data_IF_611338945834
#
_entry.id   IF_611338945834
#
_cell.length_a   1.000
_cell.length_b   1.000
_cell.length_c   1.000
_cell.angle_alpha   90.00
_cell.angle_beta   90.00
_cell.angle_gamma   90.00
#
_symmetry.space_group_name_H-M   'P 1'
#
loop_
_entity.id
_entity.type
_entity.pdbx_description
1 polymer ?
#
# COMPACT_ATOMS: atom_id res chain seq x y z
N UNK A 1 14.66 -11.60 23.51
CA UNK A 1 15.69 -10.97 22.70
C UNK A 1 14.43 -11.24 21.66
N UNK A 2 14.27 -9.77 20.71
CA UNK A 2 13.29 -10.16 19.49
C UNK A 2 14.14 -10.90 18.41
N UNK A 3 13.78 -11.87 17.41
CA UNK A 3 14.77 -11.99 16.08
C UNK A 3 15.26 -10.18 15.40
N UNK A 4 16.25 -10.84 15.04
CA UNK A 4 16.79 -9.67 13.99
C UNK A 4 15.87 -9.83 12.94
N UNK A 5 15.57 -8.94 11.72
CA UNK A 5 15.16 -8.97 10.65
C UNK A 5 16.03 -8.79 9.68
N UNK A 6 15.81 -10.37 8.53
CA UNK A 6 16.50 -10.71 7.52
C UNK A 6 15.62 -10.51 6.34
N UNK A 7 14.18 -10.31 6.55
CA UNK A 7 13.25 -10.10 5.46
C UNK A 7 12.62 -8.43 5.44
N UNK A 8 12.65 -8.12 4.19
CA UNK A 8 11.73 -6.78 4.48
C UNK A 8 10.44 -6.96 2.88
N UNK A 9 9.18 -7.20 3.50
CA UNK A 9 8.09 -6.81 2.63
C UNK A 9 7.50 -5.83 1.89
N UNK A 10 7.46 -5.21 0.89
CA UNK A 10 6.30 -4.24 0.71
C UNK A 10 5.23 -4.00 0.35
N UNK A 11 4.72 -3.45 0.35
CA UNK A 11 3.33 -3.09 -0.46
C UNK A 11 3.78 -2.25 -2.10
N UNK A 12 2.84 -1.87 -2.83
CA UNK A 12 3.25 -1.02 -3.84
C UNK A 12 2.38 0.21 -4.14
N UNK A 13 1.42 -0.18 -4.37
CA UNK A 13 0.93 0.78 -3.92
C UNK A 13 0.40 2.20 -2.83
N UNK A 14 0.95 3.44 -3.12
CA UNK A 14 1.20 4.17 -2.47
C UNK A 14 1.74 3.66 -1.22
N UNK A 15 2.86 3.18 -1.35
CA UNK A 15 4.14 3.12 -0.84
C UNK A 15 5.49 2.79 -1.82
N UNK A 16 5.48 2.64 -2.88
CA UNK A 16 6.45 2.52 -3.83
C UNK A 16 6.28 3.32 -4.95
N UNK A 17 5.02 2.92 -5.56
CA UNK A 17 4.27 3.29 -6.55
C UNK A 17 3.35 4.71 -6.44
N UNK A 18 3.29 5.44 -7.12
CA UNK A 18 2.02 6.34 -6.85
C UNK A 18 0.95 6.28 -8.18
N UNK A 19 -0.29 6.72 -7.92
CA UNK A 19 -1.40 6.77 -9.53
C UNK A 19 -0.87 7.61 -10.35
N UNK A 20 -0.73 7.05 -11.00
CA UNK A 20 -1.11 8.77 -12.68
C UNK A 20 -2.12 8.86 -12.68
N UNK A 21 -2.12 10.27 -11.92
CA UNK A 21 -3.74 11.08 -11.67
C UNK A 21 -3.93 11.67 -12.69
N UNK A 22 -3.11 11.92 -13.68
CA UNK A 22 -3.63 12.89 -14.87
C UNK A 22 -4.45 11.46 -15.69
N UNK A 23 -3.61 10.09 -16.04
CA UNK A 23 -4.60 9.42 -16.23
C UNK A 23 -6.01 8.69 -15.68
N UNK A 24 -5.86 8.73 -14.64
CA UNK A 24 -6.82 8.26 -13.73
C UNK A 24 -8.17 9.32 -13.69
N UNK A 25 -7.87 10.80 -13.40
CA UNK A 25 -8.86 11.77 -13.72
C UNK A 25 -9.07 12.33 -14.76
N UNK A 26 -8.83 11.72 -15.90
CA UNK A 26 -9.18 12.04 -17.43
C UNK A 26 -10.60 12.13 -17.36
N UNK A 27 -11.77 11.44 -17.10
CA UNK A 27 -13.06 11.67 -17.29
C UNK A 27 -13.34 12.67 -16.22
N UNK A 28 -12.58 12.93 -15.33
CA UNK A 28 -13.18 14.32 -14.52
C UNK A 28 -12.42 15.80 -14.97
N UNK A 29 -11.43 15.72 -15.67
CA UNK A 29 -10.73 16.91 -16.38
C UNK A 29 -11.86 16.40 -17.66
N UNK A 30 -12.14 15.97 -18.78
CA UNK A 30 -13.33 16.72 -20.18
C UNK A 30 -14.30 17.15 -19.07
N UNK A 31 -14.68 17.05 -17.82
CA UNK A 31 -15.70 17.64 -17.35
C UNK A 31 -15.45 19.03 -16.58
N UNK A 32 -14.18 19.59 -16.49
CA UNK A 32 -13.84 20.84 -15.97
C UNK A 32 -13.29 20.54 -14.47
N UNK A 33 -13.24 19.52 -13.97
CA UNK A 33 -12.59 19.28 -12.81
C UNK A 33 -11.46 18.53 -13.04
N UNK A 34 -10.29 19.62 -11.98
CA UNK A 34 -9.05 18.94 -11.75
C UNK A 34 -9.04 19.08 -10.18
N UNK A 35 -9.38 17.14 -9.45
CA UNK A 35 -8.96 17.63 -7.84
C UNK A 35 -7.33 18.11 -7.80
N UNK A 36 -7.62 19.27 -6.72
CA UNK A 36 -6.06 19.63 -5.82
C UNK A 36 -5.35 18.20 -5.00
N UNK A 37 -4.18 18.26 -4.88
CA UNK A 37 -3.81 17.56 -4.39
C UNK A 37 -3.92 17.41 -2.65
N UNK A 38 -3.71 18.48 -2.15
CA UNK A 38 -4.33 18.67 -0.56
C UNK A 38 -5.67 18.09 -0.78
N UNK A 39 -6.62 18.51 -1.61
CA UNK A 39 -8.27 17.83 -1.14
C UNK A 39 -7.62 16.24 -1.63
N UNK A 40 -6.95 15.95 -2.20
CA UNK A 40 -7.36 14.17 -2.54
C UNK A 40 -6.19 13.48 -1.13
N UNK A 41 -5.57 14.20 -0.82
CA UNK A 41 -4.36 13.79 0.69
C UNK A 41 -5.70 14.09 2.39
N UNK A 42 -6.63 14.83 1.83
CA UNK A 42 -7.33 15.07 3.39
C UNK A 42 -8.60 13.18 2.94
N UNK A 43 -8.89 13.52 1.50
CA UNK A 43 -10.00 12.58 1.30
C UNK A 43 -9.17 11.18 1.43
N UNK A 44 -8.21 11.27 1.01
CA UNK A 44 -7.39 9.67 1.37
C UNK A 44 -7.43 9.52 2.60
N UNK A 45 -7.30 10.24 3.75
CA UNK A 45 -7.38 10.02 5.14
C UNK A 45 -8.56 9.65 5.97
N UNK A 46 -9.23 10.25 5.40
CA UNK A 46 -10.93 10.17 5.52
C UNK A 46 -11.27 9.02 5.46
N UNK A 47 -11.00 8.66 3.70
CA UNK A 47 -11.18 7.22 3.11
C UNK A 47 -10.70 5.96 4.12
N UNK A 48 -9.59 6.44 4.34
CA UNK A 48 -8.62 4.86 5.05
C UNK A 48 -9.12 4.78 6.69
N UNK A 49 -9.54 6.17 7.13
CA UNK A 49 -9.86 5.87 8.70
C UNK A 49 -11.27 4.86 8.40
N UNK A 50 -12.17 5.63 7.79
CA UNK A 50 -13.34 5.21 7.77
C UNK A 50 -13.56 3.67 7.11
N UNK A 51 -12.48 3.25 5.65
CA UNK A 51 -12.71 2.12 6.23
C UNK A 51 -12.06 0.77 6.78
N UNK A 52 -10.67 1.24 7.48
CA UNK A 52 -10.32 0.76 8.65
C UNK A 52 -11.64 0.30 10.10
N UNK A 53 -12.51 0.87 9.76
CA UNK A 53 -13.40 1.10 10.94
C UNK A 53 -14.33 0.12 10.52
N UNK A 54 -15.00 0.10 8.93
CA UNK A 54 -15.88 -1.06 8.69
C UNK A 54 -15.16 -2.24 8.84
N UNK A 55 -13.87 -2.07 8.07
CA UNK A 55 -12.58 -3.76 7.94
C UNK A 55 -12.80 -4.30 9.58
N UNK A 56 -12.34 -3.44 10.78
CA UNK A 56 -12.36 -3.94 12.40
C UNK A 56 -13.34 -3.44 13.16
N UNK A 57 -14.69 -3.82 11.99
CA UNK A 57 -16.00 -3.54 13.13
C UNK A 57 -16.29 -2.64 13.77
N UNK A 58 -15.40 -1.46 13.83
CA UNK A 58 -15.47 -0.44 14.66
C UNK A 58 -16.62 0.24 13.89
N UNK A 59 -17.04 0.49 12.63
CA UNK A 59 -18.02 0.77 12.13
C UNK A 59 -19.05 0.07 11.13
N UNK A 60 -20.59 0.05 11.77
CA UNK A 60 -21.35 -0.70 11.28
C UNK A 60 -20.94 -1.43 9.66
N UNK A 61 -21.26 -2.01 8.88
CA UNK A 61 -21.75 -2.35 7.51
C UNK A 61 -22.84 -2.07 7.28
N UNK A 62 -23.27 -0.93 7.62
CA UNK A 62 -24.66 -0.60 7.18
C UNK A 62 -25.50 -1.28 5.68
N UNK A 63 -25.65 -1.82 5.32
CA UNK A 63 -26.47 -2.27 4.40
C UNK A 63 -25.94 -2.36 3.02
N UNK A 64 -24.62 -1.92 2.73
CA UNK A 64 -23.90 -1.45 1.40
C UNK A 64 -23.19 -2.36 0.98
N UNK A 65 -23.37 -3.20 -0.08
CA UNK A 65 -22.59 -4.04 -0.97
C UNK A 65 -21.03 -3.45 -0.78
N UNK A 66 -20.20 -4.37 -0.33
CA UNK A 66 -18.55 -4.19 0.05
C UNK A 66 -18.42 -4.01 -1.35
N UNK A 67 -17.95 -2.49 -1.77
CA UNK A 67 -17.46 -1.73 -2.78
C UNK A 67 -15.85 -1.42 -2.77
N UNK A 68 -15.50 -1.96 -1.14
CA UNK A 68 -14.24 -1.87 -1.52
C UNK A 68 -13.65 -0.28 -1.27
N UNK A 69 -12.16 0.24 -1.06
CA UNK A 69 -11.70 1.46 -0.50
C UNK A 69 -11.87 2.52 -1.88
N UNK A 70 -11.57 1.72 -3.35
CA UNK A 70 -11.57 3.10 -3.66
C UNK A 70 -12.96 3.34 -4.73
N UNK A 71 -13.89 2.48 -4.15
CA UNK A 71 -15.36 3.04 -4.99
C UNK A 71 -15.43 4.19 -3.58
N UNK A 72 -14.94 3.64 -2.00
CA UNK A 72 -15.63 4.84 -1.35
C UNK A 72 -15.18 6.13 -1.32
N UNK A 73 -13.74 6.04 -2.00
CA UNK A 73 -12.85 7.38 -2.23
C UNK A 73 -13.70 8.02 -3.52
N UNK A 74 -14.07 7.55 -4.59
CA UNK A 74 -14.31 8.01 -5.54
C UNK A 74 -16.02 8.66 -5.76
N UNK A 75 -16.90 7.84 -4.89
CA UNK A 75 -18.01 8.20 -4.21
C UNK A 75 -18.17 9.44 -3.23
N UNK A 76 -17.21 9.38 -2.57
CA UNK A 76 -16.93 10.92 -1.43
C UNK A 76 -16.56 11.99 -2.33
N UNK A 77 -15.78 11.68 -3.36
CA UNK A 77 -15.12 12.74 -4.26
C UNK A 77 -16.01 13.13 -5.47
N UNK A 78 -16.74 12.35 -5.32
CA UNK A 78 -17.87 12.74 -7.20
C UNK A 78 -19.19 13.51 -6.42
N UNK A 79 -19.62 13.05 -5.02
CA UNK A 79 -20.26 13.51 -3.99
C UNK A 79 -19.71 15.67 -3.63
N UNK A 80 -18.79 15.48 -3.31
CA UNK A 80 -17.69 16.60 -2.88
C UNK A 80 -17.54 17.41 -3.97
N UNK A 81 -18.02 17.57 -5.04
CA UNK A 81 -17.75 18.19 -6.64
C UNK A 81 -19.31 18.25 -6.76
N UNK A 82 -20.13 17.40 -6.80
CA UNK A 82 -21.61 17.73 -6.57
C UNK A 82 -21.23 16.97 -8.23
N UNK A 83 -20.96 16.02 -8.78
CA UNK A 83 -21.72 15.08 -9.77
C UNK A 83 -21.91 14.13 -9.44
N UNK A 84 -22.89 13.68 -9.53
CA UNK A 84 -23.93 12.77 -9.05
C UNK A 84 -23.98 11.59 -10.34
N UNK A 85 -22.80 11.02 -10.24
CA UNK A 85 -22.64 10.06 -11.72
C UNK A 85 -21.67 8.85 -12.01
N UNK A 86 -22.48 8.07 -11.49
CA UNK A 86 -22.35 6.38 -11.40
C UNK A 86 -21.26 5.76 -12.28
N UNK A 87 -21.40 6.29 -13.53
CA UNK A 87 -20.76 5.86 -14.68
C UNK A 87 -19.52 5.87 -14.99
N UNK A 88 -19.25 7.78 -14.33
CA UNK A 88 -17.70 8.04 -14.10
C UNK A 88 -17.25 7.93 -12.91
N UNK A 89 -17.96 7.72 -11.57
CA UNK A 89 -17.36 6.43 -10.53
C UNK A 89 -16.87 4.96 -10.90
N UNK A 90 -17.51 4.72 -11.59
CA UNK A 90 -16.99 2.97 -12.12
C UNK A 90 -15.88 3.09 -12.71
N UNK A 91 -16.15 4.08 -14.00
CA UNK A 91 -14.68 4.13 -14.75
C UNK A 91 -13.30 4.79 -13.71
N UNK A 92 -13.53 5.84 -12.95
CA UNK A 92 -12.36 5.94 -12.14
C UNK A 92 -12.01 5.01 -11.15
N UNK A 93 -13.03 4.11 -10.61
CA UNK A 93 -12.79 2.83 -9.98
C UNK A 93 -11.74 1.44 -11.02
N UNK A 94 -12.49 1.37 -11.94
CA UNK A 94 -11.50 0.28 -12.97
C UNK A 94 -10.24 1.16 -13.23
N UNK A 95 -9.85 2.33 -13.54
CA UNK A 95 -8.94 2.96 -14.02
C UNK A 95 -7.93 3.08 -12.72
N UNK A 96 -8.53 3.28 -11.46
CA UNK A 96 -7.10 2.74 -10.15
C UNK A 96 -6.84 1.71 -10.36
N UNK A 97 -7.79 0.79 -10.51
CA UNK A 97 -7.74 -1.03 -10.25
C UNK A 97 -6.24 -1.85 -10.92
N UNK A 98 -6.38 -0.91 -12.21
CA UNK A 98 -5.64 -0.93 -13.19
C UNK A 98 -4.16 -0.43 -13.08
N UNK A 99 -3.18 -1.72 -12.70
CA UNK A 99 -2.14 -1.68 -12.20
C UNK A 99 -1.20 -0.53 -13.05
N UNK A 100 -1.36 -0.88 -14.25
CA UNK A 100 -0.92 -0.20 -15.18
C UNK A 100 -0.84 1.44 -15.03
N UNK A 101 -1.55 1.98 -14.55
CA UNK A 101 -2.06 3.10 -14.13
C UNK A 101 -1.40 3.84 -12.84
N UNK A 102 -0.38 3.10 -12.19
CA UNK A 102 0.62 3.26 -11.15
C UNK A 102 2.00 2.90 -11.57
N UNK A 103 2.10 4.06 -12.03
CA UNK A 103 3.74 3.90 -13.20
C UNK A 103 4.28 5.43 -12.49
N UNK A 104 4.02 5.74 -11.49
CA UNK A 104 4.56 7.52 -10.75
C UNK A 104 5.49 6.98 -9.47
N UNK A 105 6.76 6.90 -9.61
CA UNK A 105 7.89 6.81 -8.73
C UNK A 105 8.66 7.79 -8.12
N UNK A 106 8.81 7.99 -6.98
CA UNK A 106 9.52 8.86 -6.54
C UNK A 106 11.05 9.05 -6.53
N UNK A 107 11.49 10.19 -7.04
CA UNK A 107 12.92 10.05 -6.87
C UNK A 107 13.75 9.41 -5.46
N UNK A 108 14.66 8.92 -5.60
CA UNK A 108 15.59 8.08 -5.33
C UNK A 108 15.05 6.44 -4.74
N UNK A 109 13.89 6.57 -4.95
CA UNK A 109 13.44 5.11 -4.22
C UNK A 109 13.87 4.34 -5.23
N UNK A 110 14.52 3.98 -6.58
CA UNK A 110 15.57 2.85 -6.78
C UNK A 110 16.67 2.72 -5.94
N UNK A 111 17.21 3.80 -5.62
CA UNK A 111 18.40 3.66 -4.74
C UNK A 111 18.27 3.17 -3.38
N UNK A 112 17.12 3.57 -2.66
CA UNK A 112 16.96 3.53 -1.55
C UNK A 112 16.75 2.18 -1.55
N UNK A 113 15.71 1.36 -2.02
CA UNK A 113 15.96 -0.03 -2.19
C UNK A 113 16.86 -0.59 -2.68
N UNK A 114 18.24 -0.32 -3.01
CA UNK A 114 18.94 -1.12 -3.50
C UNK A 114 20.17 -1.07 -1.84
N UNK A 115 19.59 0.28 -1.38
CA UNK A 115 20.68 0.20 -0.16
C UNK A 115 20.28 -0.53 1.05
N UNK A 116 18.71 -1.12 0.97
CA UNK A 116 18.13 -1.58 1.77
C UNK A 116 17.92 -2.82 1.48
N UNK A 117 18.33 -3.02 0.41
CA UNK A 117 18.83 -4.88 -0.99
C UNK A 117 20.31 -5.41 -0.14
N UNK A 118 21.03 -4.36 0.34
CA UNK A 118 22.46 -4.81 0.55
C UNK A 118 22.48 -5.46 1.92
N UNK A 119 21.60 -4.94 2.84
CA UNK A 119 21.53 -5.43 4.55
C UNK A 119 20.33 -6.53 4.52
N UNK A 120 19.25 -6.41 3.70
CA UNK A 120 17.96 -6.96 3.85
C UNK A 120 17.96 -8.12 2.91
N UNK A 121 17.00 -8.92 2.76
CA UNK A 121 16.48 -9.76 0.92
C UNK A 121 14.95 -8.80 1.04
N UNK A 122 14.58 -8.10 0.09
CA UNK A 122 13.45 -7.59 -0.58
C UNK A 122 12.50 -8.19 -1.27
N UNK A 123 11.30 -8.42 -1.14
CA UNK A 123 10.45 -8.72 -1.88
C UNK A 123 9.24 -7.83 -1.94
N UNK A 124 7.85 -8.48 -2.71
CA UNK A 124 6.67 -7.42 -2.58
C UNK A 124 5.59 -8.25 -2.62
N UNK A 125 4.27 -7.89 -1.77
CA UNK A 125 3.10 -8.51 -1.74
C UNK A 125 2.25 -7.90 -1.82
N UNK A 126 1.60 -7.66 -3.24
CA UNK A 126 0.62 -6.39 -3.89
C UNK A 126 -0.82 -7.01 -3.76
N UNK A 127 -1.90 -6.36 -3.49
CA UNK A 127 -3.20 -6.75 -4.23
C UNK A 127 -3.27 -6.22 -5.32
N UNK A 128 -3.05 -6.80 -6.27
CA UNK A 128 -3.03 -6.29 -7.49
C UNK A 128 -3.50 -7.34 -8.76
N UNK A 129 -4.10 -7.02 -10.22
CA UNK A 129 -4.47 -7.46 -11.19
C UNK A 129 -3.32 -8.73 -11.74
N UNK A 130 -2.70 -9.18 -11.71
CA UNK A 130 -1.58 -10.25 -12.33
C UNK A 130 -0.37 -9.46 -13.02
N UNK A 131 -0.29 -8.33 -13.10
CA UNK A 131 0.59 -6.95 -13.51
C UNK A 131 1.47 -6.49 -12.93
N UNK A 132 1.81 -6.69 -11.69
CA UNK A 132 2.48 -6.02 -10.87
C UNK A 132 3.87 -6.19 -11.28
N UNK A 133 4.50 -7.43 -11.33
CA UNK A 133 5.83 -7.27 -12.04
C UNK A 133 6.20 -6.66 -13.30
N UNK A 134 5.81 -6.19 -14.56
CA UNK A 134 5.39 -6.04 -15.55
C UNK A 134 5.83 -4.12 -15.67
N UNK A 135 4.60 -3.95 -14.37
CA UNK A 135 4.81 -2.00 -13.92
C UNK A 135 6.15 -2.17 -13.35
N UNK A 136 6.49 -3.03 -11.80
CA UNK A 136 7.90 -2.72 -11.12
C UNK A 136 9.22 -2.53 -12.20
N UNK A 137 9.16 -3.36 -13.79
CA UNK A 137 9.99 -3.82 -14.66
C UNK A 137 9.71 -2.21 -15.05
N UNK A 138 8.85 -1.92 -15.57
CA UNK A 138 8.84 -0.40 -16.95
C UNK A 138 9.22 0.77 -15.29
N UNK A 139 8.83 0.75 -14.31
CA UNK A 139 9.53 1.44 -13.21
C UNK A 139 10.72 1.64 -12.97
N UNK A 140 11.25 0.43 -13.27
CA UNK A 140 13.42 0.40 -12.93
C UNK A 140 13.50 -0.45 -11.64
N UNK A 141 12.30 -1.00 -11.03
CA UNK A 141 12.50 -1.40 -9.59
C UNK A 141 12.65 -2.76 -9.37
N UNK A 142 12.03 -3.53 -10.78
CA UNK A 142 11.39 -4.92 -10.58
C UNK A 142 12.84 -5.64 -10.01
N UNK A 143 14.22 -5.42 -10.36
CA UNK A 143 15.61 -6.15 -9.54
C UNK A 143 15.72 -5.94 -8.39
N UNK A 144 15.23 -4.91 -7.97
CA UNK A 144 15.61 -4.96 -6.39
C UNK A 144 14.56 -5.94 -5.59
N UNK A 145 14.46 -6.51 -6.17
CA UNK A 145 13.26 -7.71 -5.38
C UNK A 145 13.53 -9.18 -5.46
N UNK A 146 13.82 -9.99 -4.73
CA UNK A 146 13.89 -11.27 -4.81
C UNK A 146 12.63 -12.10 -4.96
N UNK A 147 11.19 -11.96 -4.70
CA UNK A 147 10.32 -11.99 -5.16
C UNK A 147 9.19 -11.04 -5.03
N UNK A 148 7.98 -11.43 -5.57
CA UNK A 148 7.05 -10.79 -6.35
C UNK A 148 5.40 -11.66 -6.24
N UNK A 149 4.96 -11.40 -5.11
CA UNK A 149 3.42 -11.98 -4.63
C UNK A 149 2.64 -11.51 -5.14
N UNK A 150 1.83 -11.12 -6.39
CA UNK A 150 0.67 -11.00 -6.83
C UNK A 150 -0.70 -11.60 -6.46
N UNK A 151 -1.84 -10.68 -5.55
CA UNK A 151 -3.09 -11.42 -5.62
C UNK A 151 -4.10 -11.67 -6.62
N UNK A 152 -3.47 -11.28 -7.87
CA UNK A 152 -4.43 -11.76 -9.32
C UNK A 152 -3.81 -13.03 -9.68
N UNK A 153 -2.01 -13.34 -9.12
CA UNK A 153 -1.58 -14.55 -9.64
C UNK A 153 -2.22 -15.92 -8.25
N UNK A 154 -1.94 -15.74 -7.12
CA UNK A 154 -1.87 -16.57 -6.09
C UNK A 154 -2.97 -16.56 -5.71
N UNK A 155 -4.28 -15.88 -6.01
CA UNK A 155 -5.64 -16.39 -5.73
C UNK A 155 -6.11 -15.60 -4.08
N UNK A 156 -5.20 -14.73 -3.70
CA UNK A 156 -5.88 -13.93 -2.54
C UNK A 156 -4.82 -12.86 -2.49
N UNK A 157 -6.22 -11.64 -1.40
CA UNK A 157 -5.76 -10.32 -1.17
C UNK A 157 -5.69 -10.78 -0.07
N UNK A 158 -4.45 -9.73 0.45
CA UNK A 158 -4.43 -8.76 1.56
C UNK A 158 -5.74 -8.57 1.99
N UNK A 159 -6.25 -8.58 3.46
CA UNK A 159 -5.69 -9.15 4.87
C UNK A 159 -5.45 -10.64 4.72
N UNK A 160 -6.01 -11.42 3.75
CA UNK A 160 -6.24 -12.85 3.95
C UNK A 160 -4.62 -13.66 4.25
N UNK A 161 -4.44 -14.37 5.63
CA UNK A 161 -3.33 -14.88 6.09
C UNK A 161 -2.45 -15.71 4.48
N UNK A 162 -3.24 -16.16 4.07
CA UNK A 162 -2.54 -16.87 2.59
C UNK A 162 -1.76 -16.24 1.83
N UNK A 163 -1.88 -14.89 1.35
CA UNK A 163 -1.16 -14.02 1.14
C UNK A 163 -0.12 -14.08 1.41
N UNK A 164 -0.03 -13.95 2.76
CA UNK A 164 1.18 -13.52 3.35
C UNK A 164 2.49 -15.04 3.77
N UNK A 165 1.60 -16.19 4.10
CA UNK A 165 2.11 -17.34 3.68
C UNK A 165 2.66 -17.48 2.79
N UNK A 166 2.12 -17.10 1.68
CA UNK A 166 2.89 -17.37 0.35
C UNK A 166 4.27 -16.79 0.10
N UNK A 167 4.37 -15.78 0.51
CA UNK A 167 5.32 -14.91 0.13
C UNK A 167 6.33 -15.08 0.93
N UNK A 168 5.84 -15.83 2.71
CA UNK A 168 6.89 -16.09 3.77
C UNK A 168 7.69 -17.10 2.82
N UNK A 169 7.00 -18.15 2.28
CA UNK A 169 6.95 -19.31 1.52
C UNK A 169 8.43 -19.28 1.02
N UNK A 170 8.04 -17.91 -0.61
CA UNK A 170 8.72 -18.31 -1.52
C UNK A 170 10.18 -17.53 -1.20
N UNK A 171 10.09 -16.90 0.02
CA UNK A 171 11.22 -16.12 0.59
C UNK A 171 12.19 -17.51 1.04
N UNK A 172 11.72 -18.55 1.70
CA UNK A 172 11.92 -18.89 3.05
C UNK A 172 12.49 -18.56 3.99
N UNK A 173 11.63 -17.75 4.98
CA UNK A 173 11.43 -16.97 5.65
C UNK A 173 10.42 -16.97 6.75
N UNK A 174 11.07 -16.71 8.24
CA UNK A 174 10.35 -17.02 9.22
C UNK A 174 9.48 -15.76 9.73
N UNK A 175 7.90 -16.26 9.97
CA UNK A 175 7.08 -14.51 10.31
C UNK A 175 8.13 -13.89 10.83
N UNK A 176 8.98 -13.86 12.53
CA UNK A 176 9.32 -12.78 13.26
C UNK A 176 10.57 -12.73 12.93
N UNK A 177 10.83 -13.21 11.61
CA UNK A 177 12.20 -12.71 11.10
C UNK A 177 11.97 -11.84 9.81
N UNK A 178 10.98 -11.68 9.95
CA UNK A 178 10.45 -10.57 8.36
C UNK A 178 9.69 -9.43 8.94
N UNK A 179 9.85 -8.52 8.08
CA UNK A 179 9.04 -6.84 8.61
C UNK A 179 8.17 -6.79 7.25
N UNK A 180 7.09 -6.11 7.13
CA UNK A 180 6.30 -5.91 6.29
C UNK A 180 6.08 -4.13 6.53
N UNK A 181 6.04 -3.13 5.24
CA UNK A 181 5.78 -2.06 5.16
C UNK A 181 4.45 -1.79 4.11
N UNK A 182 3.39 -1.48 4.87
CA UNK A 182 2.35 -0.33 3.76
C UNK A 182 1.93 0.32 4.14
N UNK A 183 0.59 0.75 3.12
CA UNK A 183 0.21 2.20 3.29
C UNK A 183 -1.32 1.87 4.28
N UNK A 184 -2.22 0.68 4.03
CA UNK A 184 -3.61 0.58 4.97
C UNK A 184 -3.58 -0.16 5.99
N UNK A 185 -3.96 0.24 7.48
CA UNK A 185 -3.90 -0.44 8.59
C UNK A 185 -4.34 -1.61 8.63
N UNK A 186 -5.55 -2.03 8.57
CA UNK A 186 -6.41 -2.65 8.34
C UNK A 186 -6.39 -3.97 7.12
N UNK A 187 -5.65 -3.80 6.00
CA UNK A 187 -5.12 -4.82 5.33
C UNK A 187 -3.71 -5.11 5.32
N UNK A 188 -2.52 -3.93 5.53
CA UNK A 188 -1.22 -4.12 5.57
C UNK A 188 -0.86 -4.78 6.75
N UNK A 189 -1.05 -3.50 7.96
CA UNK A 189 -0.97 -3.63 9.10
C UNK A 189 -0.94 -4.82 9.92
N UNK A 190 -2.37 -4.55 10.34
CA UNK A 190 -3.43 -5.97 10.36
C UNK A 190 -2.97 -7.20 10.16
N UNK A 191 -2.96 -7.44 8.83
CA UNK A 191 -2.80 -8.90 8.10
C UNK A 191 -1.22 -9.24 7.89
N UNK A 192 -0.63 -8.31 7.74
CA UNK A 192 0.88 -8.87 8.06
C UNK A 192 1.26 -9.01 9.93
N UNK A 193 1.26 -8.68 10.68
CA UNK A 193 0.99 -9.00 11.93
C UNK A 193 0.29 -9.74 12.71
N UNK A 194 -1.57 -10.12 11.76
CA UNK A 194 -2.12 -11.57 11.88
C UNK A 194 -1.26 -12.42 11.54
N UNK A 195 -0.25 -12.53 10.40
CA UNK A 195 0.31 -13.68 9.90
C UNK A 195 1.91 -13.66 10.61
N UNK A 196 2.05 -13.01 11.90
CA UNK A 196 3.25 -13.33 12.78
C UNK A 196 4.22 -12.37 12.21
N UNK A 197 4.27 -11.57 11.67
CA UNK A 197 5.15 -10.78 10.85
C UNK A 197 5.24 -9.05 11.61
N UNK A 198 6.70 -8.81 11.97
CA UNK A 198 6.21 -7.09 12.49
C UNK A 198 5.82 -6.33 11.07
N UNK A 199 5.20 -5.12 11.41
CA UNK A 199 4.71 -4.63 10.92
C UNK A 199 4.71 -2.66 10.82
N UNK A 200 5.07 -1.64 9.35
CA UNK A 200 5.44 -0.65 9.72
C UNK A 200 4.19 -0.17 8.58
N UNK A 201 3.60 0.74 9.21
CA UNK A 201 3.02 1.57 7.99
C UNK A 201 3.54 2.90 7.21
N UNK A 202 3.56 2.60 5.95
CA UNK A 202 4.02 3.86 5.01
C UNK A 202 2.81 4.75 5.38
N UNK A 203 2.45 5.72 5.71
CA UNK A 203 1.48 6.87 5.90
C UNK A 203 2.24 8.45 5.67
N UNK A 204 2.38 8.01 4.37
CA UNK A 204 2.56 9.33 2.96
C UNK A 204 1.70 10.04 3.51
N UNK A 205 -0.10 10.14 3.86
CA UNK A 205 -0.57 11.08 4.17
C UNK A 205 -1.16 11.50 5.25
N UNK A 206 -0.81 10.73 6.65
CA UNK A 206 -0.48 11.06 7.73
C UNK A 206 -1.66 10.67 8.01
N UNK A 207 -2.42 9.44 7.83
CA UNK A 207 -3.47 9.02 8.51
C UNK A 207 -4.01 8.17 9.78
N UNK A 208 -2.76 7.89 9.83
CA UNK A 208 -2.50 7.27 11.05
C UNK A 208 -1.38 7.99 12.21
N UNK A 209 -1.22 9.52 12.34
CA UNK A 209 -0.50 9.86 13.33
C UNK A 209 -1.21 9.61 14.68
N UNK A 210 -2.02 9.77 14.91
CA UNK A 210 -2.71 9.33 16.24
C UNK A 210 -3.28 7.75 16.72
N UNK A 211 -2.71 6.73 15.70
CA UNK A 211 -3.12 5.15 16.02
C UNK A 211 -2.13 4.49 16.91
N UNK A 212 -0.63 4.94 17.28
CA UNK A 212 0.13 4.55 18.51
C UNK A 212 0.98 3.83 17.79
N UNK A 213 1.11 3.02 16.62
CA UNK A 213 1.37 2.06 15.71
C UNK A 213 2.78 2.49 15.10
N UNK A 214 4.09 1.73 14.54
CA UNK A 214 5.04 2.09 13.68
C UNK A 214 4.69 2.21 12.37
N UNK A 215 5.03 3.81 12.10
CA UNK A 215 5.24 4.28 11.07
C UNK A 215 5.85 5.22 10.61
N UNK A 216 6.42 5.88 9.38
CA UNK A 216 6.93 6.23 8.44
C UNK A 216 6.04 7.09 7.04
N UNK A 217 6.72 7.96 6.83
CA UNK A 217 6.47 8.46 5.56
C UNK A 217 7.29 8.56 4.60
N UNK A 218 8.35 8.36 4.77
CA UNK A 218 9.40 7.92 3.31
C UNK A 218 10.46 6.61 3.58
N UNK A 219 10.67 6.02 2.39
CA UNK A 219 11.48 5.07 2.72
C UNK A 219 12.93 5.70 3.12
N UNK A 220 13.72 6.83 3.37
CA UNK A 220 14.50 7.48 4.16
C UNK A 220 13.92 7.57 5.62
N UNK A 221 13.16 7.46 5.84
CA UNK A 221 12.68 7.38 7.25
C UNK A 221 12.38 5.61 7.48
N UNK A 222 12.35 5.00 6.88
CA UNK A 222 12.33 3.37 6.91
C UNK A 222 14.10 3.17 7.41
N UNK A 223 14.56 3.82 6.56
CA UNK A 223 16.38 3.67 6.51
C UNK A 223 16.57 4.11 8.20
N UNK A 224 16.21 5.23 8.09
CA UNK A 224 16.52 5.20 9.96
C UNK A 224 16.18 4.56 10.66
N UNK A 225 14.97 4.13 10.46
CA UNK A 225 13.93 3.22 12.08
C UNK A 225 14.82 1.99 12.11
N UNK A 226 15.36 1.55 10.43
CA UNK A 226 15.81 0.21 10.78
C UNK A 226 17.29 0.26 11.07
N UNK A 227 18.09 1.37 10.81
CA UNK A 227 19.34 1.92 11.70
C UNK A 227 19.19 1.99 12.86
N UNK A 228 18.58 2.59 13.69
CA UNK A 228 18.12 2.68 15.12
C UNK A 228 17.95 1.36 15.85
N UNK A 229 17.19 0.51 14.96
CA UNK A 229 16.96 -0.94 15.87
C UNK A 229 17.53 -1.49 16.04
N UNK A 230 18.88 -1.31 15.02
CA UNK A 230 20.62 -2.20 15.50
C UNK A 230 21.04 -1.81 16.66
N UNK A 231 21.45 -0.69 17.07
CA UNK A 231 22.01 0.26 17.69
C UNK A 231 21.44 0.24 19.21
N UNK A 232 20.41 -0.62 18.90
CA UNK A 232 19.56 -0.94 20.48
C UNK A 232 19.73 -2.43 20.94
N UNK A 233 20.29 -3.39 19.88
CA UNK A 233 20.53 -4.67 20.35
C UNK A 233 21.82 -5.28 20.43
N UNK A 234 22.58 -3.93 20.72
CA UNK A 234 23.85 -4.23 20.87
C UNK A 234 24.79 -3.75 22.47
N UNK A 235 23.39 -3.70 23.29
CA UNK A 235 23.75 -3.76 24.69
C UNK A 235 23.53 -4.72 25.86
#
# INVERSE_FOLDING_TARGET
MSPKIKVIFFDVGNTLLFPNRERIHAPLAERGFVPDAERLRDLECRTKNRFDGIMTGTIPKNGSPDHGFWWMFYSQLLSEIGLDDDAVRDQLVASIRNSGNWDTIRPGTADQLHEIGERYRVAVISNADGKIEDVLLRCGIARCFHTITDSGLVGYEKPHPEIFRQALKSMNAAPEESLYVGDVYSVDYLGATGAGMRAILMDVPGAYRDKGVPRVESLEELQIALGDGESRGAT
#
